data_IF_962754835386
#
_entry.id   IF_962754835386
#
_cell.length_a   1.000
_cell.length_b   1.000
_cell.length_c   1.000
_cell.angle_alpha   90.00
_cell.angle_beta   90.00
_cell.angle_gamma   90.00
#
_symmetry.space_group_name_H-M   'P 1'
#
loop_
_entity.id
_entity.type
_entity.pdbx_description
1 polymer ?
#
# COMPACT_ATOMS: atom_id res chain seq x y z
N UNK A 1 -7.72 7.17 -24.86
CA UNK A 1 -9.18 6.27 -24.38
C UNK A 1 -10.04 6.33 -25.74
N UNK A 2 -10.95 5.15 -25.25
CA UNK A 2 -11.87 4.81 -26.02
C UNK A 2 -13.16 4.98 -25.64
N UNK A 3 -14.09 5.42 -26.70
CA UNK A 3 -15.59 5.57 -26.46
C UNK A 3 -16.03 4.53 -27.31
N UNK A 4 -17.02 3.39 -27.09
CA UNK A 4 -17.65 3.00 -27.49
C UNK A 4 -19.15 3.25 -27.06
N UNK A 5 -19.59 3.70 -28.51
CA UNK A 5 -20.96 3.64 -29.41
C UNK A 5 -22.09 2.53 -28.87
N UNK A 6 -23.10 2.74 -28.17
CA UNK A 6 -24.61 1.90 -28.33
C UNK A 6 -24.64 1.23 -30.13
N UNK A 7 -25.27 0.25 -29.94
CA UNK A 7 -25.39 -0.60 -31.15
C UNK A 7 -26.68 0.60 -31.66
N UNK A 8 -26.55 0.48 -33.24
CA UNK A 8 -27.33 1.17 -34.01
C UNK A 8 -27.30 2.93 -33.33
N UNK A 9 -26.12 3.64 -32.72
CA UNK A 9 -26.28 5.02 -32.48
C UNK A 9 -26.19 5.27 -33.88
N UNK A 10 -27.01 6.67 -34.19
CA UNK A 10 -27.00 7.34 -35.32
C UNK A 10 -25.59 7.89 -35.45
N UNK A 11 -25.49 8.44 -37.00
CA UNK A 11 -24.41 9.43 -37.03
C UNK A 11 -24.76 10.55 -36.73
N UNK A 12 -26.12 11.25 -36.25
CA UNK A 12 -25.81 12.60 -35.37
C UNK A 12 -25.49 12.80 -33.86
N UNK A 13 -25.47 11.36 -33.41
CA UNK A 13 -25.04 11.00 -31.64
C UNK A 13 -23.48 10.84 -32.26
N UNK A 14 -22.68 10.22 -32.96
CA UNK A 14 -21.48 9.96 -32.94
C UNK A 14 -20.76 11.65 -33.57
N UNK A 15 -21.47 12.08 -34.25
CA UNK A 15 -20.98 13.53 -34.82
C UNK A 15 -20.96 14.66 -33.80
N UNK A 16 -21.79 14.38 -32.86
CA UNK A 16 -22.21 15.01 -31.61
C UNK A 16 -20.90 14.84 -30.42
N UNK A 17 -20.55 13.91 -30.51
CA UNK A 17 -19.51 12.76 -29.39
C UNK A 17 -18.04 13.55 -30.23
N UNK A 18 -17.56 13.22 -31.57
CA UNK A 18 -16.63 14.04 -32.32
C UNK A 18 -16.63 15.65 -31.89
N UNK A 19 -17.29 16.34 -32.12
CA UNK A 19 -17.58 18.00 -32.25
C UNK A 19 -16.95 18.28 -30.45
N UNK A 20 -17.80 17.33 -29.61
CA UNK A 20 -17.75 17.59 -28.11
C UNK A 20 -15.75 17.61 -28.04
N UNK A 21 -15.72 16.38 -28.53
CA UNK A 21 -14.30 16.16 -28.51
C UNK A 21 -13.36 17.27 -28.92
N UNK A 22 -13.52 17.89 -30.21
CA UNK A 22 -12.84 18.73 -30.90
C UNK A 22 -12.83 19.96 -30.20
N UNK A 23 -14.13 20.32 -29.71
CA UNK A 23 -14.78 21.59 -28.80
C UNK A 23 -13.14 21.89 -28.08
N UNK A 24 -13.25 20.34 -27.02
CA UNK A 24 -11.65 20.94 -26.14
C UNK A 24 -10.37 20.50 -26.56
N UNK A 25 -10.15 20.55 -28.10
CA UNK A 25 -8.70 20.73 -28.25
C UNK A 25 -8.54 19.09 -28.73
N UNK A 26 -9.19 17.50 -28.30
CA UNK A 26 -9.04 16.52 -28.23
C UNK A 26 -9.09 16.14 -29.19
N UNK A 27 -8.02 15.30 -30.09
CA UNK A 27 -7.94 14.28 -31.63
C UNK A 27 -8.98 13.65 -31.19
N UNK A 28 -9.69 12.63 -32.73
CA UNK A 28 -10.71 11.50 -31.88
C UNK A 28 -10.40 10.77 -33.93
N UNK A 29 -10.15 9.42 -33.64
CA UNK A 29 -10.24 8.62 -34.38
C UNK A 29 -11.65 7.31 -34.59
N UNK A 30 -12.05 7.86 -35.24
CA UNK A 30 -13.94 7.03 -35.55
C UNK A 30 -12.98 5.57 -35.91
N UNK A 31 -13.34 4.76 -35.65
CA UNK A 31 -13.47 3.09 -35.87
C UNK A 31 -15.01 2.57 -35.85
N UNK A 32 -15.47 2.28 -37.29
CA UNK A 32 -16.60 1.74 -37.21
C UNK A 32 -16.74 0.03 -37.66
N UNK A 33 -16.96 -0.48 -36.67
CA UNK A 33 -17.12 -1.81 -36.82
C UNK A 33 -18.26 -2.32 -36.96
N UNK A 34 -18.16 -3.91 -37.57
CA UNK A 34 -19.70 -4.33 -38.13
C UNK A 34 -20.59 -4.35 -36.98
N UNK A 35 -20.28 -4.47 -35.89
CA UNK A 35 -20.71 -4.67 -34.79
C UNK A 35 -21.10 -3.53 -33.74
N UNK A 36 -20.20 -2.96 -33.82
CA UNK A 36 -19.54 -1.78 -32.41
C UNK A 36 -18.72 -0.57 -33.67
N UNK A 37 -19.12 0.42 -33.12
CA UNK A 37 -18.82 1.56 -33.84
C UNK A 37 -18.00 2.24 -32.34
N UNK A 38 -16.44 2.36 -32.87
CA UNK A 38 -15.87 3.11 -31.41
C UNK A 38 -15.02 4.41 -31.79
N UNK A 39 -15.00 5.23 -30.71
CA UNK A 39 -13.97 6.28 -30.75
C UNK A 39 -13.00 6.41 -30.28
N UNK A 40 -11.69 6.28 -30.66
CA UNK A 40 -10.51 6.64 -30.40
C UNK A 40 -9.96 7.68 -29.63
N UNK A 41 -9.98 8.14 -28.85
CA UNK A 41 -9.73 9.62 -28.26
C UNK A 41 -8.15 9.52 -27.95
N UNK A 42 -7.66 10.74 -28.68
CA UNK A 42 -6.04 11.71 -28.50
C UNK A 42 -6.09 12.41 -27.95
N UNK A 43 -5.31 12.52 -26.63
CA UNK A 43 -5.15 13.77 -25.64
C UNK A 43 -5.37 13.41 -24.42
N UNK A 44 -5.64 14.84 -23.44
CA UNK A 44 -5.11 14.55 -22.30
C UNK A 44 -6.90 13.66 -21.63
N UNK A 45 -6.98 12.76 -20.92
CA UNK A 45 -8.25 12.13 -20.39
C UNK A 45 -9.21 13.19 -19.28
N UNK A 46 -8.38 14.02 -18.50
CA UNK A 46 -9.48 14.61 -18.01
C UNK A 46 -10.43 15.58 -18.14
N UNK A 47 -9.53 16.33 -19.77
CA UNK A 47 -10.94 16.88 -20.53
C UNK A 47 -11.73 16.45 -21.17
N UNK A 48 -11.73 14.85 -21.32
CA UNK A 48 -12.99 14.18 -21.33
C UNK A 48 -13.92 13.98 -20.66
N UNK A 49 -13.53 13.48 -19.30
CA UNK A 49 -13.98 13.55 -17.89
C UNK A 49 -15.28 14.66 -17.59
N UNK A 50 -14.85 15.63 -18.03
CA UNK A 50 -14.93 16.89 -17.95
C UNK A 50 -16.25 17.65 -18.67
N UNK A 51 -16.40 16.59 -20.03
CA UNK A 51 -17.60 16.76 -20.98
C UNK A 51 -18.57 15.94 -20.88
N UNK A 52 -18.63 15.12 -19.38
CA UNK A 52 -19.86 14.25 -19.41
C UNK A 52 -20.32 13.32 -20.93
N UNK A 53 -19.52 12.96 -21.36
CA UNK A 53 -18.95 12.34 -22.60
C UNK A 53 -20.43 10.81 -22.49
N UNK A 54 -19.94 10.32 -21.13
CA UNK A 54 -20.90 8.89 -21.04
C UNK A 54 -22.49 9.33 -20.70
N UNK A 55 -22.89 10.77 -20.58
CA UNK A 55 -24.08 10.54 -20.34
C UNK A 55 -24.77 11.02 -21.78
N UNK A 56 -24.18 11.25 -22.50
CA UNK A 56 -24.53 11.16 -24.15
C UNK A 56 -25.64 10.31 -24.75
N UNK A 57 -26.64 10.52 -25.68
CA UNK A 57 -27.20 9.65 -26.22
C UNK A 57 -26.33 8.91 -27.10
N UNK A 58 -26.56 7.30 -27.85
CA UNK A 58 -25.46 7.02 -28.45
C UNK A 58 -24.55 6.38 -27.83
N UNK A 59 -23.88 6.65 -26.44
CA UNK A 59 -23.00 6.20 -26.01
C UNK A 59 -23.36 5.25 -25.08
N UNK A 60 -21.99 4.08 -25.00
CA UNK A 60 -22.38 2.67 -24.08
C UNK A 60 -21.98 2.72 -23.00
N UNK A 61 -19.72 3.29 -23.40
CA UNK A 61 -19.23 3.39 -21.67
C UNK A 61 -17.84 3.76 -22.32
N UNK A 62 -17.12 4.05 -21.76
CA UNK A 62 -16.13 5.02 -21.78
C UNK A 62 -15.16 3.72 -21.71
N UNK A 63 -13.62 3.17 -22.11
CA UNK A 63 -12.88 2.61 -21.73
C UNK A 63 -11.56 3.06 -22.24
N UNK A 64 -10.86 3.31 -20.67
CA UNK A 64 -9.48 3.98 -20.66
C UNK A 64 -8.24 2.62 -21.29
N UNK A 65 -7.44 3.78 -21.97
CA UNK A 65 -6.20 2.63 -22.69
C UNK A 65 -5.35 3.37 -21.97
N UNK A 66 -4.86 4.22 -21.20
CA UNK A 66 -3.90 4.83 -20.15
C UNK A 66 -3.83 4.17 -18.41
N UNK A 67 -2.88 3.79 -17.79
CA UNK A 67 -3.01 3.42 -16.91
C UNK A 67 -3.48 5.15 -15.78
N UNK A 68 -4.90 4.74 -14.83
CA UNK A 68 -5.21 5.81 -14.10
C UNK A 68 -4.67 6.42 -13.07
N UNK A 69 -3.45 5.89 -12.33
CA UNK A 69 -1.87 6.08 -11.70
C UNK A 69 -1.05 6.58 -12.42
N UNK A 70 -0.90 7.47 -12.80
CA UNK A 70 0.54 7.84 -14.02
C UNK A 70 1.87 7.74 -13.08
N UNK A 71 1.79 8.27 -11.65
CA UNK A 71 3.31 8.31 -11.39
C UNK A 71 3.83 7.48 -10.32
N UNK A 72 2.47 6.81 -10.22
CA UNK A 72 2.76 5.30 -9.46
C UNK A 72 3.10 4.12 -10.63
N UNK A 73 2.90 4.26 -11.79
CA UNK A 73 3.09 3.30 -12.69
C UNK A 73 4.41 3.30 -13.18
N UNK A 74 4.60 1.83 -13.84
CA UNK A 74 6.24 1.21 -14.22
C UNK A 74 6.37 2.21 -15.54
N UNK A 75 5.53 2.30 -16.50
CA UNK A 75 5.36 2.53 -18.01
C UNK A 75 6.10 4.10 -17.86
N UNK A 76 5.68 5.09 -16.48
CA UNK A 76 5.62 6.52 -16.70
C UNK A 76 6.57 6.51 -15.62
N UNK A 77 7.59 5.30 -15.08
CA UNK A 77 8.74 5.26 -14.18
C UNK A 77 9.51 4.02 -14.59
N UNK A 78 9.98 3.63 -15.32
CA UNK A 78 10.38 1.95 -15.61
C UNK A 78 11.38 1.33 -14.55
N UNK A 79 12.30 2.29 -13.91
CA UNK A 79 12.69 1.65 -12.61
C UNK A 79 12.27 1.56 -11.81
N UNK A 80 13.28 0.10 -10.93
CA UNK A 80 12.18 0.24 -9.61
C UNK A 80 12.52 1.71 -8.16
N UNK A 81 11.21 1.72 -7.92
CA UNK A 81 11.79 2.91 -6.59
C UNK A 81 12.50 1.72 -5.12
N UNK A 82 13.31 2.67 -5.02
CA UNK A 82 14.39 2.41 -3.32
C UNK A 82 14.14 3.72 -2.68
N UNK A 83 13.89 3.31 -1.42
CA UNK A 83 13.45 3.83 -0.60
C UNK A 83 14.36 3.72 0.82
N UNK A 84 15.23 5.21 0.85
CA UNK A 84 16.51 4.69 2.30
C UNK A 84 15.93 5.36 3.52
N UNK A 85 15.83 4.07 4.83
CA UNK A 85 15.18 4.81 5.58
C UNK A 85 16.09 4.29 6.79
N UNK A 86 17.01 5.23 7.11
CA UNK A 86 18.05 5.20 8.19
C UNK A 86 19.39 4.01 7.85
N UNK A 87 19.58 3.66 6.99
CA UNK A 87 20.55 3.18 6.08
C UNK A 87 19.77 1.81 5.54
N UNK A 88 19.00 1.64 5.89
CA UNK A 88 17.76 0.62 5.12
C UNK A 88 17.49 1.05 4.36
N UNK A 89 17.72 -0.07 2.84
CA UNK A 89 16.40 0.38 1.25
C UNK A 89 15.90 -0.38 0.90
N UNK A 90 14.17 0.07 1.22
CA UNK A 90 13.13 -0.88 1.35
C UNK A 90 13.39 -0.82 -0.26
N UNK A 91 12.50 -1.83 -1.06
CA UNK A 91 12.80 -2.57 -2.90
C UNK A 91 14.19 -2.85 -3.07
N UNK A 92 15.30 -2.72 -1.61
CA UNK A 92 16.54 -3.01 -2.29
C UNK A 92 16.95 -4.41 -1.96
N UNK A 93 18.03 -4.79 -1.79
CA UNK A 93 18.85 -6.37 -2.17
C UNK A 93 18.34 -7.22 -1.33
N UNK A 94 18.21 -6.72 -0.01
CA UNK A 94 17.58 -7.43 1.52
C UNK A 94 15.51 -7.27 1.09
N UNK A 95 15.67 -8.40 1.89
CA UNK A 95 13.42 -8.71 2.51
C UNK A 95 13.78 -7.58 3.68
N UNK A 96 13.03 -6.10 3.81
CA UNK A 96 12.62 -5.55 4.53
C UNK A 96 11.89 -6.09 5.61
N UNK A 97 12.24 -5.95 6.73
CA UNK A 97 11.59 -6.87 8.05
C UNK A 97 11.37 -5.63 8.98
N UNK A 98 10.00 -5.25 8.98
CA UNK A 98 9.45 -4.46 10.17
C UNK A 98 8.61 -5.12 11.19
N UNK A 99 8.78 -5.15 12.27
CA UNK A 99 8.51 -5.52 13.48
C UNK A 99 7.92 -5.31 14.57
N UNK A 100 7.03 -5.63 15.41
CA UNK A 100 6.61 -5.01 16.85
C UNK A 100 5.24 -4.82 17.23
N UNK A 101 5.18 -4.24 18.03
CA UNK A 101 3.60 -4.78 19.01
C UNK A 101 1.97 -3.90 18.33
N UNK A 102 1.81 -4.95 17.82
CA UNK A 102 -0.11 -3.86 17.70
C UNK A 102 -0.48 -2.48 18.56
N UNK A 103 -0.03 -2.16 19.63
CA UNK A 103 -0.01 -1.00 20.33
C UNK A 103 1.35 -0.82 20.91
N UNK A 104 1.34 0.57 21.21
CA UNK A 104 3.10 0.66 22.25
C UNK A 104 1.84 0.69 23.64
N UNK A 105 2.53 0.35 24.53
CA UNK A 105 1.67 -0.26 25.79
C UNK A 105 2.18 0.27 27.37
N UNK A 106 3.50 0.10 26.96
CA UNK A 106 4.50 0.37 28.24
C UNK A 106 5.78 0.70 27.74
N UNK A 107 6.42 1.91 28.59
CA UNK A 107 8.29 1.66 27.87
C UNK A 107 8.88 0.65 27.73
N UNK A 108 8.96 0.07 28.65
CA UNK A 108 10.00 -1.04 29.33
C UNK A 108 9.60 -2.36 28.17
N UNK A 109 8.47 -2.79 28.49
CA UNK A 109 7.76 -3.78 27.21
C UNK A 109 8.49 -3.32 25.63
N UNK A 110 7.96 -2.17 25.58
CA UNK A 110 8.64 -1.86 23.88
C UNK A 110 9.59 -1.52 23.58
N UNK A 111 10.84 -1.44 24.42
CA UNK A 111 12.18 -1.51 24.62
C UNK A 111 12.78 -2.48 24.58
N UNK A 112 12.06 -3.54 25.64
CA UNK A 112 12.43 -5.20 25.12
C UNK A 112 12.16 -5.49 24.20
N UNK A 113 10.81 -5.19 23.73
CA UNK A 113 10.49 -5.97 22.02
C UNK A 113 11.61 -5.21 20.99
N UNK A 114 12.20 -4.05 21.15
CA UNK A 114 12.55 -3.78 19.89
C UNK A 114 13.94 -4.15 20.24
N UNK A 115 14.80 -4.78 21.59
CA UNK A 115 16.10 -4.60 21.46
C UNK A 115 15.82 -6.21 21.02
N UNK A 116 15.04 -6.95 21.02
CA UNK A 116 14.79 -8.41 21.12
C UNK A 116 14.65 -8.35 19.47
N UNK A 117 13.89 -7.79 18.46
CA UNK A 117 13.67 -7.73 17.13
C UNK A 117 14.75 -7.26 16.18
N UNK A 118 15.41 -6.69 17.10
CA UNK A 118 16.89 -6.07 16.55
C UNK A 118 17.75 -6.86 16.64
N UNK A 119 18.09 -7.50 17.26
CA UNK A 119 18.82 -8.80 17.76
C UNK A 119 18.59 -9.92 16.31
N UNK A 120 16.96 -10.50 16.11
CA UNK A 120 16.94 -11.15 14.79
C UNK A 120 16.69 -10.31 13.38
N UNK A 121 17.12 -8.90 13.62
CA UNK A 121 17.92 -8.35 12.50
C UNK A 121 16.66 -7.93 11.87
N UNK A 122 15.51 -7.22 12.50
CA UNK A 122 14.53 -5.86 11.45
C UNK A 122 14.90 -5.10 11.58
N UNK A 123 14.53 -4.39 10.68
CA UNK A 123 14.75 -3.17 10.25
C UNK A 123 13.91 -1.81 10.55
N UNK A 124 13.01 -2.31 11.13
CA UNK A 124 12.31 -1.03 11.46
C UNK A 124 10.94 -1.83 12.57
N UNK A 125 10.78 -0.87 13.34
CA UNK A 125 10.28 -1.12 14.99
C UNK A 125 8.79 -0.48 14.57
N UNK A 126 7.88 -1.36 14.49
CA UNK A 126 6.78 -0.74 14.28
C UNK A 126 5.21 -0.55 15.59
N UNK A 127 4.74 0.07 16.19
CA UNK A 127 3.60 0.57 17.06
C UNK A 127 2.71 1.72 17.00
N UNK A 128 1.76 0.62 17.21
CA UNK A 128 0.53 1.85 17.46
C UNK A 128 0.34 2.85 18.49
N UNK A 129 0.92 4.07 18.60
CA UNK A 129 0.45 5.41 19.24
C UNK A 129 -0.70 5.28 19.37
N UNK A 130 -1.73 5.44 17.99
CA UNK A 130 -2.85 5.79 18.16
C UNK A 130 -3.56 4.91 17.85
N UNK A 131 -4.93 4.38 18.40
CA UNK A 131 -6.09 3.24 17.30
C UNK A 131 -6.94 3.29 17.08
N UNK A 132 -7.35 2.77 16.28
CA UNK A 132 -8.83 3.44 15.42
C UNK A 132 -9.76 1.87 16.20
N UNK A 133 -10.39 2.00 16.97
CA UNK A 133 -11.25 1.30 17.97
C UNK A 133 -12.35 1.37 17.51
N UNK A 134 -13.04 -0.05 17.09
CA UNK A 134 -14.75 -0.11 16.87
C UNK A 134 -15.68 0.17 18.21
N UNK A 135 -15.28 0.17 19.48
CA UNK A 135 -15.58 0.66 20.73
C UNK A 135 -15.05 1.41 21.31
N UNK A 136 -15.50 2.89 21.72
CA UNK A 136 -14.71 3.84 22.38
C UNK A 136 -14.24 3.33 23.82
N UNK A 137 -14.66 2.15 24.72
CA UNK A 137 -14.51 1.96 25.89
C UNK A 137 -13.25 1.33 25.64
N UNK A 138 -12.07 0.37 24.33
CA UNK A 138 -10.90 0.00 24.13
C UNK A 138 -10.36 1.07 24.56
N UNK A 139 -8.76 0.26 24.45
CA UNK A 139 -7.51 1.16 24.91
C UNK A 139 -6.98 1.75 23.54
N UNK A 140 -7.19 3.41 23.59
CA UNK A 140 -7.25 4.34 22.33
C UNK A 140 -5.54 4.56 22.27
N UNK A 141 -5.05 4.09 22.65
CA UNK A 141 -3.19 4.17 22.07
C UNK A 141 -3.07 5.10 23.49
N UNK A 142 -1.60 5.52 24.04
CA UNK A 142 -0.62 6.22 24.76
C UNK A 142 -0.84 7.78 23.73
N UNK A 143 -1.17 7.94 22.98
CA UNK A 143 -1.06 9.28 21.91
C UNK A 143 0.54 9.41 21.66
N UNK A 144 0.73 10.81 22.20
CA UNK A 144 2.24 11.40 22.28
C UNK A 144 3.10 10.75 23.27
N UNK A 145 2.32 10.60 24.49
CA UNK A 145 3.53 9.30 25.14
C UNK A 145 3.98 8.25 24.32
N UNK A 146 3.20 6.90 23.92
CA UNK A 146 3.57 6.61 23.04
C UNK A 146 4.40 6.29 22.06
N UNK A 147 4.63 7.67 21.04
CA UNK A 147 5.57 8.50 19.94
C UNK A 147 6.81 8.43 21.23
N UNK A 148 6.66 8.96 22.35
CA UNK A 148 8.25 9.49 23.08
C UNK A 148 9.00 7.66 22.46
N UNK A 149 8.04 7.27 23.84
CA UNK A 149 9.06 5.69 23.96
C UNK A 149 9.03 4.79 22.75
N UNK A 150 8.74 5.26 21.26
CA UNK A 150 8.79 4.93 19.74
C UNK A 150 10.44 5.61 19.88
N UNK A 151 10.44 6.58 19.67
CA UNK A 151 11.59 7.75 19.70
C UNK A 151 12.56 7.12 20.44
N UNK A 152 12.57 7.36 21.77
CA UNK A 152 13.58 6.44 22.40
C UNK A 152 14.14 5.23 22.23
N UNK A 153 13.15 3.86 21.46
CA UNK A 153 13.31 2.91 21.07
C UNK A 153 14.26 2.87 19.69
N UNK A 154 13.80 3.74 19.05
CA UNK A 154 15.04 4.22 17.97
C UNK A 154 16.65 4.52 18.38
N UNK A 155 16.25 5.69 19.38
CA UNK A 155 17.87 5.71 19.75
C UNK A 155 18.53 5.11 20.26
N UNK A 156 18.40 4.10 20.99
CA UNK A 156 18.57 2.73 22.07
C UNK A 156 19.18 1.61 20.65
N UNK A 157 17.86 1.04 19.84
CA UNK A 157 18.23 0.33 18.85
C UNK A 157 19.18 0.81 17.36
N UNK A 158 19.19 1.91 16.88
CA UNK A 158 18.86 2.14 15.71
C UNK A 158 17.85 1.71 14.56
N UNK A 159 16.65 1.27 15.23
CA UNK A 159 15.38 0.99 14.47
C UNK A 159 14.64 1.98 14.10
N UNK A 160 14.21 2.12 12.74
CA UNK A 160 13.15 3.61 11.99
C UNK A 160 12.39 2.63 12.45
N UNK A 161 11.46 3.97 12.71
CA UNK A 161 10.08 3.80 13.53
C UNK A 161 9.03 3.75 12.53
N UNK A 162 8.45 2.60 12.19
CA UNK A 162 6.71 3.02 11.94
C UNK A 162 5.54 3.04 12.69
N UNK A 163 4.90 4.30 12.66
CA UNK A 163 3.49 4.33 13.40
C UNK A 163 2.56 5.10 12.08
N UNK A 164 1.13 4.24 12.85
CA UNK A 164 -0.10 5.20 12.15
C UNK A 164 -0.58 6.32 12.60
N UNK A 165 -0.66 7.04 11.41
CA UNK A 165 -1.65 8.49 11.69
C UNK A 165 -2.89 8.10 11.09
N UNK A 166 -3.89 8.33 12.27
CA UNK A 166 -5.44 8.28 11.74
C UNK A 166 -6.17 9.78 11.08
N UNK A 167 -5.73 11.04 11.51
CA UNK A 167 -6.42 12.16 10.66
C UNK A 167 -5.09 13.04 10.43
N UNK A 168 -5.73 14.11 9.08
CA UNK A 168 -4.72 15.11 8.62
C UNK A 168 -3.97 16.13 10.20
N UNK A 169 -4.79 16.35 11.19
CA UNK A 169 -4.25 17.13 11.97
C UNK A 169 -3.08 16.88 12.91
N UNK A 170 -3.33 15.27 12.82
CA UNK A 170 -2.12 14.39 13.84
C UNK A 170 -0.68 14.31 12.89
N UNK A 171 -0.85 14.93 11.83
CA UNK A 171 0.36 14.24 11.02
C UNK A 171 1.40 15.43 11.89
N UNK A 172 1.62 16.39 11.38
CA UNK A 172 2.78 17.07 12.21
C UNK A 172 3.17 16.51 13.59
N UNK A 173 2.32 16.29 14.06
CA UNK A 173 2.83 15.50 15.70
C UNK A 173 3.20 14.40 15.30
N UNK A 174 2.55 12.89 14.41
CA UNK A 174 3.37 11.97 14.50
C UNK A 174 4.43 11.90 13.44
N UNK A 175 5.01 12.88 12.36
CA UNK A 175 5.90 13.05 11.92
C UNK A 175 7.07 13.35 12.59
N UNK A 176 6.79 14.15 13.66
CA UNK A 176 8.23 14.34 14.44
C UNK A 176 8.76 13.41 15.00
N UNK A 177 8.09 12.36 15.36
CA UNK A 177 8.26 11.29 16.08
C UNK A 177 9.02 9.89 15.18
N UNK A 178 8.48 9.69 14.23
CA UNK A 178 8.52 8.75 12.85
C UNK A 178 9.22 8.97 11.58
N UNK A 179 10.12 7.66 11.75
CA UNK A 179 10.17 7.79 10.06
C UNK A 179 9.73 7.35 9.20
N UNK A 180 8.53 6.72 9.40
CA UNK A 180 7.45 6.42 8.25
C UNK A 180 6.07 6.66 8.38
N UNK A 181 5.73 6.51 8.01
CA UNK A 181 3.85 7.47 8.56
C UNK A 181 2.98 6.18 7.52
N UNK A 182 2.60 5.24 9.06
CA UNK A 182 1.64 4.16 7.87
C UNK A 182 0.24 5.03 7.61
N UNK A 183 -0.18 4.53 7.11
CA UNK A 183 -1.80 5.04 6.43
C UNK A 183 -2.23 3.87 6.89
N UNK A 184 -3.32 3.12 7.65
CA UNK A 184 -4.00 2.10 7.80
C UNK A 184 -4.99 1.77 6.71
N UNK A 185 -5.64 0.32 6.73
CA UNK A 185 -6.26 0.33 5.34
C UNK A 185 -7.48 0.73 5.39
N UNK A 186 -8.01 1.30 6.73
CA UNK A 186 -9.52 1.92 6.68
C UNK A 186 -9.41 3.34 6.53
N UNK A 187 -8.34 3.80 6.44
CA UNK A 187 -7.88 5.26 5.69
C UNK A 187 -7.14 5.63 4.44
N UNK A 188 -7.38 4.20 4.00
CA UNK A 188 -6.15 4.07 2.26
C UNK A 188 -7.35 5.08 1.70
N UNK A 189 -8.35 5.36 1.71
CA UNK A 189 -9.19 6.59 0.56
C UNK A 189 -9.58 7.62 1.60
N UNK A 190 -9.11 7.77 2.36
CA UNK A 190 -8.99 8.83 3.08
C UNK A 190 -8.32 9.97 2.44
N UNK A 191 -8.69 10.48 1.34
CA UNK A 191 -8.17 11.61 0.65
C UNK A 191 -7.06 12.68 1.41
N UNK A 192 -7.93 13.86 2.03
CA UNK A 192 -7.13 14.59 2.84
C UNK A 192 -5.84 14.36 3.44
N UNK A 193 -6.24 13.14 4.27
CA UNK A 193 -5.14 12.70 4.78
C UNK A 193 -3.57 11.88 4.12
N UNK A 194 -4.18 11.26 2.59
CA UNK A 194 -2.59 11.19 1.96
C UNK A 194 -1.98 12.33 1.56
N UNK A 195 -3.20 13.54 1.17
CA UNK A 195 -2.39 14.51 1.20
C UNK A 195 -1.62 15.29 2.04
N UNK A 196 -2.29 15.26 3.25
CA UNK A 196 -1.43 15.78 4.16
C UNK A 196 -0.24 14.96 4.39
N UNK A 197 -0.12 13.62 4.62
CA UNK A 197 1.09 12.97 4.76
C UNK A 197 1.85 13.33 3.13
N UNK A 198 1.62 13.25 2.13
CA UNK A 198 2.44 13.54 0.88
C UNK A 198 3.07 14.73 1.01
N UNK A 199 2.62 15.91 1.68
CA UNK A 199 3.38 17.23 1.86
C UNK A 199 4.02 17.32 2.47
N UNK A 200 4.73 16.02 3.49
CA UNK A 200 5.53 15.94 4.98
C UNK A 200 7.00 15.43 3.96
N UNK A 201 6.52 15.30 2.77
CA UNK A 201 8.26 14.43 2.07
C UNK A 201 8.78 12.79 2.60
N UNK A 202 8.05 12.72 4.12
CA UNK A 202 8.51 11.41 4.61
C UNK A 202 7.91 10.30 3.55
N UNK A 203 8.88 9.03 3.89
CA UNK A 203 8.34 7.70 3.30
C UNK A 203 6.81 7.17 4.30
N UNK A 204 5.86 6.91 3.14
CA UNK A 204 4.99 6.59 3.57
C UNK A 204 4.31 4.88 3.37
N UNK A 205 3.95 3.95 4.18
CA UNK A 205 3.69 3.30 4.25
C UNK A 205 2.14 3.04 4.25
N UNK A 206 1.38 2.45 2.78
CA UNK A 206 0.16 2.85 2.51
C UNK A 206 -0.52 1.05 2.81
N UNK A 207 -0.84 1.14 3.36
CA UNK A 207 -1.91 -0.34 3.29
C UNK A 207 -3.11 -0.19 2.79
N UNK A 208 -3.13 -1.38 2.05
CA UNK A 208 -4.32 -1.56 0.79
C UNK A 208 -5.84 -1.51 1.88
N UNK A 209 -6.51 -1.24 1.56
CA UNK A 209 -8.13 -1.18 1.76
C UNK A 209 -8.49 -2.66 1.51
N UNK A 210 -9.25 -3.37 2.73
CA UNK A 210 -9.87 -4.39 2.41
C UNK A 210 -11.12 -4.79 1.69
N UNK A 211 -11.31 -3.71 1.38
CA UNK A 211 -12.49 -4.22 0.20
C UNK A 211 -12.13 -3.49 -1.56
N UNK A 212 -10.53 -2.77 -1.32
CA UNK A 212 -10.29 -1.83 -2.38
C UNK A 212 -9.77 -2.80 -3.73
N UNK A 213 -9.80 -2.54 -4.74
CA UNK A 213 -9.32 -3.42 -5.69
C UNK A 213 -7.49 -2.26 -6.17
N UNK A 214 -6.98 -3.08 -6.87
CA UNK A 214 -5.08 -3.04 -7.33
C UNK A 214 -5.37 -1.41 -7.57
N UNK A 215 -6.16 -1.22 -8.57
CA UNK A 215 -5.91 0.03 -9.07
C UNK A 215 -6.52 1.07 -8.32
N UNK A 216 -7.49 1.06 -7.23
CA UNK A 216 -7.95 2.45 -6.32
C UNK A 216 -6.54 2.02 -5.44
N UNK A 217 -6.47 1.04 -4.89
CA UNK A 217 -4.85 1.28 -3.85
C UNK A 217 -3.55 1.94 -4.96
N UNK A 218 -3.39 1.71 -5.57
CA UNK A 218 -2.28 2.98 -6.84
C UNK A 218 -2.88 3.65 -6.96
N UNK A 219 -3.68 4.07 -7.44
CA UNK A 219 -4.55 5.33 -7.17
C UNK A 219 -4.64 6.22 -6.01
N UNK A 220 -4.60 5.90 -4.62
CA UNK A 220 -4.39 6.15 -3.55
C UNK A 220 -2.80 6.64 -3.27
N UNK A 221 -2.14 5.42 -3.52
CA UNK A 221 -0.30 6.02 -4.00
C UNK A 221 -0.43 7.40 -5.13
N UNK A 222 -0.81 7.10 -5.83
CA UNK A 222 -0.96 8.76 -6.79
C UNK A 222 -1.74 9.59 -5.99
N UNK A 223 -2.28 9.62 -5.15
CA UNK A 223 -2.49 11.23 -4.41
C UNK A 223 -1.24 11.36 -3.19
N UNK A 224 -1.15 10.52 -3.02
CA UNK A 224 0.45 10.98 -1.82
C UNK A 224 1.49 11.42 -2.90
N UNK A 225 1.68 11.06 -4.25
CA UNK A 225 2.72 11.36 -5.00
C UNK A 225 2.30 12.53 -5.56
N UNK A 226 1.29 12.52 -6.03
CA UNK A 226 0.54 14.35 -6.44
C UNK A 226 1.21 15.36 -5.76
N UNK A 227 1.23 15.32 -4.32
CA UNK A 227 1.71 15.99 -3.73
C UNK A 227 3.02 16.52 -3.43
N UNK A 228 3.67 15.52 -4.24
CA UNK A 228 5.32 15.90 -4.64
C UNK A 228 6.20 15.13 -3.45
N UNK A 229 5.50 13.94 -2.61
CA UNK A 229 6.24 12.79 -2.26
C UNK A 229 6.33 11.43 -2.89
N UNK A 230 7.36 11.11 -3.33
CA UNK A 230 7.67 9.97 -4.50
C UNK A 230 7.77 8.84 -3.31
N UNK A 231 8.02 9.05 -2.02
CA UNK A 231 8.56 7.83 -0.58
C UNK A 231 7.47 7.12 -0.18
N UNK A 232 6.64 6.28 -1.61
CA UNK A 232 5.68 5.38 -0.85
C UNK A 232 5.74 3.90 -1.06
N UNK A 233 5.97 3.06 0.24
CA UNK A 233 5.75 2.04 0.12
C UNK A 233 4.68 1.34 0.34
N UNK A 234 4.10 0.31 -0.41
CA UNK A 234 2.46 -0.52 -0.67
C UNK A 234 2.79 -1.33 0.62
N UNK A 235 1.89 -1.86 0.98
CA UNK A 235 1.52 -2.88 2.12
C UNK A 235 -0.09 -3.88 2.21
N UNK A 236 0.10 -5.05 0.92
CA UNK A 236 -0.58 -5.94 0.93
C UNK A 236 -1.24 -6.63 2.08
N UNK A 237 -2.58 -6.64 2.81
CA UNK A 237 -3.13 -6.86 4.11
C UNK A 237 -4.30 -7.53 4.48
N UNK A 238 -4.60 -8.38 3.22
CA UNK A 238 -5.49 -9.37 2.98
C UNK A 238 -7.19 -8.19 2.49
N UNK A 239 -7.81 -8.77 1.70
CA UNK A 239 -9.33 -8.22 1.36
C UNK A 239 -10.56 -9.49 1.78
N UNK A 240 -11.48 -8.01 1.91
CA UNK A 240 -12.94 -8.91 2.41
C UNK A 240 -13.41 -9.69 1.13
N UNK A 241 -13.50 -11.32 1.95
CA UNK A 241 -14.34 -12.28 0.92
C UNK A 241 -15.46 -12.50 1.49
N UNK A 242 -16.27 -13.80 0.98
CA UNK A 242 -16.71 -14.66 2.01
C UNK A 242 -16.22 -15.33 2.74
N UNK A 243 -14.93 -16.02 2.76
CA UNK A 243 -14.40 -16.94 3.67
C UNK A 243 -14.68 -15.79 4.99
N UNK A 244 -14.38 -17.30 6.14
CA UNK A 244 -15.17 -16.72 7.13
C UNK A 244 -13.92 -17.43 8.57
N UNK A 245 -12.78 -18.35 8.18
CA UNK A 245 -11.86 -19.12 8.92
C UNK A 245 -10.73 -17.91 9.20
N UNK A 246 -10.48 -17.30 8.41
CA UNK A 246 -9.47 -16.31 8.22
C UNK A 246 -10.01 -14.60 8.41
N UNK A 247 -9.58 -14.05 9.10
CA UNK A 247 -9.97 -12.22 8.75
C UNK A 247 -10.16 -11.38 7.75
N UNK A 248 -9.11 -11.77 7.06
CA UNK A 248 -9.45 -11.40 5.75
C UNK A 248 -8.90 -12.90 4.68
N UNK A 249 -8.92 -12.15 3.23
CA UNK A 249 -8.69 -13.59 2.29
C UNK A 249 -6.75 -12.38 2.03
N UNK A 250 -5.45 -13.26 2.43
CA UNK A 250 -4.37 -12.73 1.88
C UNK A 250 -4.48 -12.72 0.51
N UNK A 251 -4.25 -11.51 -0.30
CA UNK A 251 -4.42 -11.31 -1.86
C UNK A 251 -2.85 -11.57 -2.29
N UNK A 252 -1.98 -12.37 -2.05
CA UNK A 252 -0.65 -12.98 -2.92
C UNK A 252 -0.47 -12.50 -4.01
N UNK A 253 -1.68 -12.39 -5.14
CA UNK A 253 -1.53 -12.37 -6.67
C UNK A 253 -1.83 -10.84 -6.36
N UNK A 254 -2.03 -10.07 -5.32
CA UNK A 254 -1.32 -8.53 -5.73
C UNK A 254 0.03 -8.27 -5.58
N UNK A 255 0.65 -9.05 -5.17
CA UNK A 255 2.25 -8.48 -5.03
C UNK A 255 2.95 -8.74 -6.61
N UNK A 256 3.06 -9.73 -6.96
CA UNK A 256 3.17 -10.08 -8.93
C UNK A 256 2.82 -9.35 -9.70
N UNK A 257 1.05 -8.91 -9.42
CA UNK A 257 0.51 -8.13 -10.20
C UNK A 257 0.80 -6.09 -10.02
N UNK A 258 1.08 -5.93 -8.54
CA UNK A 258 1.61 -4.36 -8.58
C UNK A 258 2.95 -4.01 -8.75
N UNK A 259 4.07 -5.41 -9.02
CA UNK A 259 5.37 -5.62 -9.37
C UNK A 259 5.48 -5.05 -10.64
N UNK A 260 4.23 -5.70 -11.61
CA UNK A 260 4.05 -5.18 -12.85
C UNK A 260 3.78 -3.90 -13.25
N UNK A 261 2.63 -3.69 -12.85
CA UNK A 261 1.93 -2.35 -13.24
C UNK A 261 3.02 -0.43 -12.29
N UNK A 262 3.78 -1.16 -11.17
CA UNK A 262 4.35 -0.10 -10.29
C UNK A 262 5.46 -0.53 -10.48
N UNK A 263 6.45 0.43 -10.51
CA UNK A 263 7.84 0.06 -9.71
C UNK A 263 8.00 0.88 -8.00
N UNK A 264 6.82 1.30 -7.33
CA UNK A 264 6.65 1.15 -5.50
C UNK A 264 6.90 0.00 -5.09
N UNK A 265 7.63 -0.33 -3.93
CA UNK A 265 8.23 -1.38 -3.04
C UNK A 265 6.69 -1.79 -2.49
N UNK A 266 6.57 -3.36 -2.71
CA UNK A 266 5.50 -3.68 -1.88
C UNK A 266 5.91 -4.61 -1.20
N UNK A 267 5.19 -4.84 0.46
CA UNK A 267 5.62 -5.85 1.32
C UNK A 267 4.01 -6.21 1.47
N UNK A 268 3.92 -7.42 2.27
CA UNK A 268 2.77 -7.85 3.00
C UNK A 268 2.89 -7.89 4.74
N UNK A 269 1.80 -7.67 4.69
CA UNK A 269 1.09 -7.88 5.94
C UNK A 269 0.38 -9.16 6.73
N UNK A 270 0.89 -10.00 6.83
CA UNK A 270 0.90 -11.66 7.24
C UNK A 270 -0.20 -11.66 8.47
N UNK A 271 -0.17 -10.80 9.61
CA UNK A 271 -0.29 -10.90 10.66
C UNK A 271 -2.43 -10.02 10.64
N UNK A 272 -2.31 -9.15 9.74
CA UNK A 272 -3.98 -8.38 9.91
C UNK A 272 -4.29 -8.73 8.44
N UNK A 273 -3.17 -9.40 7.48
CA UNK A 273 -4.24 -10.23 6.40
C UNK A 273 -4.62 -11.83 6.63
N UNK A 274 -4.16 -12.76 7.67
CA UNK A 274 -5.02 -13.62 8.13
C UNK A 274 -5.52 -13.91 9.47
N UNK A 275 -5.24 -13.01 10.67
CA UNK A 275 -5.34 -12.65 11.51
C UNK A 275 -5.62 -13.50 12.85
N UNK A 276 -4.48 -14.59 12.82
CA UNK A 276 -4.63 -15.63 13.18
C UNK A 276 -2.51 -16.18 13.60
N UNK A 277 -2.10 -16.01 14.52
CA UNK A 277 -0.89 -15.96 15.02
C UNK A 277 -0.44 -17.24 14.23
N UNK A 278 -1.06 -18.72 14.63
CA UNK A 278 -0.56 -19.72 13.58
C UNK A 278 -0.31 -20.06 12.06
N UNK A 279 -0.94 -18.94 11.51
CA UNK A 279 -0.80 -18.95 9.81
C UNK A 279 0.37 -17.85 9.63
N UNK A 280 0.82 -16.29 10.95
CA UNK A 280 1.75 -15.48 10.08
C UNK A 280 3.07 -16.04 9.34
N UNK A 281 3.48 -17.16 10.13
CA UNK A 281 4.85 -17.99 9.47
C UNK A 281 4.53 -18.44 7.83
N UNK A 282 3.55 -19.14 7.42
CA UNK A 282 3.16 -19.47 6.30
C UNK A 282 2.64 -18.65 5.42
N UNK A 283 2.42 -17.47 5.77
CA UNK A 283 2.03 -16.49 5.05
C UNK A 283 2.89 -15.42 4.69
N UNK A 284 3.74 -15.23 5.27
CA UNK A 284 5.24 -14.65 5.56
C UNK A 284 6.07 -15.06 4.06
N UNK A 285 6.35 -16.39 4.74
CA UNK A 285 7.06 -16.72 3.75
C UNK A 285 6.32 -17.07 2.47
N UNK A 286 5.29 -17.14 2.22
CA UNK A 286 4.04 -17.27 0.48
C UNK A 286 4.58 -15.41 0.15
N UNK A 287 4.43 -14.63 1.20
CA UNK A 287 4.52 -13.04 0.36
C UNK A 287 5.93 -13.10 0.10
N UNK A 288 6.78 -13.38 0.21
CA UNK A 288 8.46 -13.18 -0.21
C UNK A 288 8.83 -13.96 -1.39
N UNK A 289 8.16 -15.16 -1.37
CA UNK A 289 8.39 -16.33 -2.48
C UNK A 289 7.16 -15.34 -3.33
N UNK A 290 6.36 -15.19 -3.46
CA UNK A 290 5.77 -14.40 -4.03
C UNK A 290 6.35 -13.23 -4.90
N UNK A 291 7.59 -12.56 -4.67
CA UNK A 291 8.54 -11.47 -4.46
C UNK A 291 8.19 -9.84 -3.99
N UNK A 292 7.26 -10.19 -2.87
CA UNK A 292 7.37 -9.21 -1.84
C UNK A 292 8.76 -8.76 -1.26
N UNK A 293 8.97 -7.19 -1.29
CA UNK A 293 10.38 -6.76 -0.42
C UNK A 293 10.31 -6.58 0.55
N UNK A 294 9.86 -7.44 1.35
CA UNK A 294 9.36 -7.90 2.52
C UNK A 294 8.26 -7.50 3.12
N UNK A 295 8.37 -8.10 4.68
CA UNK A 295 6.62 -7.81 5.78
C UNK A 295 6.80 -7.61 6.72
N UNK A 296 5.46 -6.92 7.22
CA UNK A 296 5.24 -5.99 8.51
C UNK A 296 4.88 -7.18 9.41
N UNK A 297 4.96 -6.95 10.99
CA UNK A 297 4.56 -8.68 11.75
C UNK A 297 4.68 -7.97 12.96
N UNK A 298 3.05 -8.27 13.50
CA UNK A 298 2.72 -8.15 15.19
C UNK A 298 3.76 -9.18 15.86
N UNK A 299 4.22 -8.72 16.62
CA UNK A 299 5.06 -9.21 18.03
C UNK A 299 5.14 -8.70 19.17
N UNK A 300 4.42 -9.73 19.99
CA UNK A 300 4.73 -9.28 21.28
C UNK A 300 5.24 -10.29 22.33
N UNK A 301 5.92 -9.77 23.70
CA UNK A 301 6.58 -11.22 24.24
C UNK A 301 5.65 -11.83 25.01
N UNK A 302 4.69 -11.54 25.54
CA UNK A 302 3.80 -12.51 25.59
C UNK A 302 2.18 -11.85 24.90
N UNK A 303 1.87 -12.42 23.88
CA UNK A 303 0.17 -12.03 23.00
C UNK A 303 -0.69 -12.63 24.11
N UNK A 304 -0.70 -13.10 24.95
CA UNK A 304 -2.01 -13.56 25.86
C UNK A 304 -1.98 -12.36 26.53
N UNK A 305 -1.57 -11.22 27.41
CA UNK A 305 -1.36 -10.28 27.58
C UNK A 305 -1.90 -8.78 26.96
N UNK A 306 -1.36 -8.91 25.81
CA UNK A 306 -1.18 -8.13 24.90
C UNK A 306 -3.04 -7.36 24.97
N UNK A 307 -2.88 -5.61 25.20
CA UNK A 307 -3.95 -5.18 25.09
C UNK A 307 -5.07 -4.78 23.52
N UNK A 308 -3.96 -5.15 23.05
CA UNK A 308 -4.88 -5.28 21.46
C UNK A 308 -3.90 -6.71 20.70
N UNK A 309 -5.35 -6.86 19.95
CA UNK A 309 -4.66 -7.97 18.52
C UNK A 309 -4.08 -9.39 19.09
N UNK A 310 -3.79 -9.74 20.50
CA UNK A 310 -2.86 -10.50 20.58
C UNK A 310 -3.01 -12.07 19.64
N UNK A 311 -4.41 -12.27 19.44
CA UNK A 311 -4.60 -13.51 18.07
C UNK A 311 -4.06 -13.69 17.21
N UNK A 312 -3.58 -12.19 16.58
CA UNK A 312 -2.56 -12.89 15.46
C UNK A 312 -1.29 -12.21 15.75
N UNK A 313 -0.53 -12.05 16.88
CA UNK A 313 0.64 -11.41 17.36
C UNK A 313 1.55 -12.85 17.65
N UNK A 314 2.31 -13.12 17.13
CA UNK A 314 3.70 -13.83 17.39
C UNK A 314 4.67 -13.45 18.40
N UNK A 315 5.12 -14.43 18.59
CA UNK A 315 6.03 -14.51 20.27
C UNK A 315 7.92 -13.73 19.26
N UNK A 316 8.02 -13.54 20.51
CA UNK A 316 9.79 -13.00 19.90
C UNK A 316 10.98 -13.93 18.99
N UNK A 317 10.32 -15.13 19.83
CA UNK A 317 10.95 -16.91 19.54
C UNK A 317 10.51 -16.97 17.82
N UNK A 318 9.36 -16.77 17.89
CA UNK A 318 8.93 -16.81 16.16
C UNK A 318 8.97 -16.18 15.66
N UNK A 319 9.32 -14.89 15.67
CA UNK A 319 9.75 -13.68 14.82
C UNK A 319 11.04 -14.17 14.63
N UNK A 320 11.87 -14.41 15.50
CA UNK A 320 13.51 -14.49 15.23
C UNK A 320 13.78 -15.58 13.78
N UNK A 321 12.81 -17.00 14.46
CA UNK A 321 13.01 -17.83 13.30
C UNK A 321 12.55 -17.27 12.04
N UNK A 322 11.24 -16.44 11.89
CA UNK A 322 10.43 -16.33 10.63
C UNK A 322 11.43 -15.19 9.96
N UNK A 323 12.14 -14.49 10.40
CA UNK A 323 13.32 -13.56 10.51
C UNK A 323 14.10 -14.14 9.26
N UNK A 324 15.00 -15.67 9.51
CA UNK A 324 15.97 -16.83 8.97
C UNK A 324 15.13 -17.27 8.24
N UNK A 325 13.67 -17.95 7.99
CA UNK A 325 13.25 -18.03 7.07
C UNK A 325 13.13 -17.06 5.76
N UNK A 326 12.47 -16.12 6.15
CA UNK A 326 12.03 -15.30 5.06
C UNK A 326 13.61 -14.79 4.17
N UNK A 327 14.69 -14.26 4.94
CA UNK A 327 16.55 -14.41 4.31
C UNK A 327 16.68 -15.40 3.77
N UNK A 328 16.39 -16.37 4.52
CA UNK A 328 16.50 -17.70 3.20
C UNK A 328 15.30 -17.71 2.08
N UNK A 329 14.37 -18.15 2.15
CA UNK A 329 13.59 -18.21 0.53
C UNK A 329 13.67 -16.73 0.03
N UNK A 330 13.79 -15.56 0.34
CA UNK A 330 14.38 -14.32 -0.30
C UNK A 330 15.98 -14.78 -1.02
N UNK A 331 16.80 -15.02 -0.25
CA UNK A 331 18.19 -15.65 -1.35
C UNK A 331 17.80 -16.98 -2.22
N UNK A 332 17.29 -17.31 -2.23
CA UNK A 332 16.78 -18.58 -3.33
C UNK A 332 15.69 -18.11 -4.53
N UNK A 333 14.92 -16.91 -4.05
CA UNK A 333 14.08 -16.66 -4.83
C UNK A 333 14.84 -15.71 -5.74
N UNK A 334 15.86 -14.88 -5.28
CA UNK A 334 16.87 -13.75 -6.05
C UNK A 334 17.38 -14.81 -7.32
N UNK A 335 17.85 -15.88 -6.82
CA UNK A 335 18.78 -16.51 -8.09
C UNK A 335 18.14 -17.06 -9.13
N UNK A 336 16.68 -16.74 -9.16
CA UNK A 336 15.66 -16.97 -9.90
C UNK A 336 15.04 -15.59 -10.95
N UNK A 337 15.57 -14.44 -10.29
CA UNK A 337 15.53 -13.02 -10.83
C UNK A 337 15.73 -12.85 -12.25
N UNK A 338 14.95 -12.67 -13.38
CA UNK A 338 16.52 -12.54 -14.39
C UNK A 338 17.04 -11.59 -14.62
N UNK A 339 18.20 -11.50 -14.87
CA UNK A 339 19.30 -10.56 -14.97
C UNK A 339 19.09 -9.59 -15.52
N UNK A 340 18.58 -7.78 -14.88
CA UNK A 340 18.42 -7.02 -15.29
C UNK A 340 19.06 -6.77 -16.72
N UNK A 341 18.71 -6.71 -17.63
CA UNK A 341 19.00 -6.62 -19.31
C UNK A 341 19.05 -4.85 -18.91
N UNK A 342 20.65 -4.53 -18.46
CA UNK A 342 21.04 -3.20 -18.78
C UNK A 342 21.11 -2.94 -20.16
N UNK A 343 19.97 -2.79 -21.28
CA UNK A 343 19.85 -2.23 -22.70
C UNK A 343 19.80 -1.25 -22.58
#
# INVERSE_FOLDING_TARGET
MIIVMKEGASQAEIDRVMELLKSKGLGAHLSVGVETTVIGVIGAKEKVHELGIETLPGVEKLVTVSYPFKLASRPFHPDDTQIEIRGHVVGGPEPTLIAGPCSVETREGLLEIAHAIKRSGAHMLRGGAFKPRSSPYSFQGLGEEGLKYLAEAREETGLAIVSEVMEPGLVPLVAEYVDVLQIGARNMQNFPLLKAVGRTGKPVLLKRGFSNTIEEWLMSAEYIMAEGNPNVILCERGIRTFETYTRNTLDLNAVPVVKHLSHLPVLVDPSHGVGHARYVMDMARAGIAAGAHGVIVEVHKDPTQAWSDGNQTITLETFDELARQVRAIHQVMRQFEPAVSLA
#
